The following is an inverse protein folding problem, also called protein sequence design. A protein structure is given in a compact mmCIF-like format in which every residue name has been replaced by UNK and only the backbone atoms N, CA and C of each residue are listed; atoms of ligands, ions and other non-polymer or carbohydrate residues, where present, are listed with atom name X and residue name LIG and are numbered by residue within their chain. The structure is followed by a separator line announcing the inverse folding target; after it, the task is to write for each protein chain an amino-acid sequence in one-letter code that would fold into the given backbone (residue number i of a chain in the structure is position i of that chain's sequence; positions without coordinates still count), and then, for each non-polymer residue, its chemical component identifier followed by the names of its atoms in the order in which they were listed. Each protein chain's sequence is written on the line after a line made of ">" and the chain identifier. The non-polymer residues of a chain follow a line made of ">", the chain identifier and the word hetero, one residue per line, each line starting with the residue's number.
data_IF_938153176542
#
_entry.id   IF_938153176542
#
_cell.length_a   1.000
_cell.length_b   1.000
_cell.length_c   1.000
_cell.angle_alpha   90.00
_cell.angle_beta   90.00
_cell.angle_gamma   90.00
#
_symmetry.space_group_name_H-M   'P 1'
#
loop_
_entity.id
_entity.type
_entity.pdbx_description
1 polymer ?
#
# COMPACT_ATOMS: atom_id res chain seq x y z
N UNK A 1 5.84 -20.37 -2.07
CA UNK A 1 6.52 -18.81 -2.08
C UNK A 1 5.52 -17.80 -2.51
N UNK A 2 5.41 -16.87 -1.43
CA UNK A 2 3.95 -15.91 -1.61
C UNK A 2 4.78 -14.83 -2.09
N UNK A 3 4.02 -14.26 -2.78
CA UNK A 3 4.84 -12.17 -2.89
C UNK A 3 3.78 -11.25 -2.88
N UNK A 4 4.00 -10.67 -1.83
CA UNK A 4 2.87 -9.44 -1.47
C UNK A 4 3.75 -7.87 -1.05
N UNK A 5 2.70 -7.26 -1.27
CA UNK A 5 2.94 -5.75 -1.60
C UNK A 5 2.84 -4.93 -0.61
N UNK A 6 3.22 -4.20 -0.20
CA UNK A 6 2.91 -2.70 1.10
C UNK A 6 3.17 -1.46 0.05
N UNK A 7 2.37 -0.56 0.38
CA UNK A 7 2.96 1.14 0.05
C UNK A 7 3.59 1.20 1.27
N UNK A 8 4.38 2.18 1.19
CA UNK A 8 5.28 2.48 2.39
C UNK A 8 4.27 3.30 3.43
N UNK A 9 4.89 2.93 4.77
CA UNK A 9 3.85 2.88 5.93
C UNK A 9 3.11 2.14 6.23
N UNK A 10 2.58 1.44 5.42
CA UNK A 10 1.23 -0.32 5.33
C UNK A 10 2.04 -1.18 5.67
N UNK A 11 1.36 -1.88 6.38
CA UNK A 11 1.79 -3.14 7.32
C UNK A 11 1.17 -4.58 6.40
N UNK A 12 2.03 -5.96 6.37
CA UNK A 12 1.27 -6.82 6.25
C UNK A 12 1.23 -7.61 7.75
N UNK A 13 0.43 -8.37 7.98
CA UNK A 13 0.48 -9.65 8.92
C UNK A 13 0.50 -11.00 8.23
N UNK A 14 1.88 -11.60 8.64
CA UNK A 14 2.36 -12.64 8.25
C UNK A 14 2.73 -13.37 9.74
N UNK A 15 1.59 -14.77 9.54
CA UNK A 15 1.72 -15.56 10.87
C UNK A 15 1.54 -15.17 12.43
N UNK A 16 0.89 -14.05 12.08
CA UNK A 16 0.77 -13.41 13.88
C UNK A 16 1.86 -12.13 13.62
N UNK A 17 2.50 -12.07 12.32
CA UNK A 17 4.11 -10.82 12.54
C UNK A 17 3.73 -9.92 11.95
N UNK A 18 3.43 -8.62 12.40
CA UNK A 18 2.95 -7.37 11.81
C UNK A 18 4.34 -7.08 11.09
N UNK A 19 4.30 -7.06 9.52
CA UNK A 19 5.83 -6.73 8.53
C UNK A 19 5.52 -4.93 8.25
N UNK A 20 6.26 -4.40 8.30
CA UNK A 20 6.45 -3.17 7.76
C UNK A 20 7.43 -2.97 6.87
N UNK A 21 8.37 -4.12 6.21
CA UNK A 21 10.01 -3.70 5.99
C UNK A 21 9.93 -4.56 4.90
N UNK A 22 10.42 -4.36 3.85
CA UNK A 22 10.75 -5.27 2.52
C UNK A 22 11.49 -6.02 2.88
N UNK A 23 11.07 -7.91 2.45
CA UNK A 23 12.37 -9.04 3.05
C UNK A 23 11.77 -10.35 2.66
N UNK A 24 12.43 -11.34 2.95
CA UNK A 24 12.13 -12.45 2.74
C UNK A 24 11.65 -13.22 3.99
N UNK A 25 10.40 -13.73 4.30
CA UNK A 25 10.12 -13.93 5.86
C UNK A 25 9.31 -15.53 5.54
N UNK A 26 9.93 -16.44 6.89
CA UNK A 26 9.51 -17.95 6.45
C UNK A 26 8.46 -18.07 7.72
N UNK A 27 7.77 -18.85 7.71
CA UNK A 27 7.01 -19.22 8.64
C UNK A 27 6.62 -21.11 8.80
N UNK A 28 6.58 -21.47 10.27
CA UNK A 28 6.64 -23.08 10.29
C UNK A 28 5.33 -23.54 10.54
N UNK A 29 4.55 -23.85 10.01
CA UNK A 29 3.19 -24.37 9.68
C UNK A 29 3.30 -25.85 10.68
N UNK A 30 3.64 -25.72 11.95
CA UNK A 30 3.89 -27.45 12.65
C UNK A 30 2.06 -27.91 12.68
N UNK A 31 1.64 -28.95 11.82
CA UNK A 31 1.18 -30.09 11.33
C UNK A 31 1.53 -31.03 13.02
N UNK A 32 0.35 -31.29 13.24
CA UNK A 32 0.49 -32.26 14.81
C UNK A 32 0.98 -33.47 14.49
N UNK A 33 0.96 -34.11 13.28
CA UNK A 33 1.70 -35.32 12.52
C UNK A 33 2.97 -34.99 12.35
N UNK A 34 3.55 -33.79 12.30
CA UNK A 34 4.62 -33.82 12.05
C UNK A 34 5.53 -33.79 10.70
N UNK A 35 4.53 -33.90 9.57
CA UNK A 35 4.67 -33.28 8.56
C UNK A 35 4.97 -31.30 8.50
N UNK A 36 5.82 -30.72 9.08
CA UNK A 36 6.33 -29.46 8.59
C UNK A 36 6.23 -28.77 7.64
N UNK A 37 5.19 -27.98 7.26
CA UNK A 37 5.16 -27.12 6.08
C UNK A 37 5.99 -25.70 6.48
N UNK A 38 6.94 -25.27 6.13
CA UNK A 38 7.84 -23.91 5.60
C UNK A 38 7.13 -22.87 4.37
N UNK A 39 6.26 -21.79 5.25
CA UNK A 39 6.03 -20.86 4.08
C UNK A 39 6.69 -20.06 4.08
N UNK A 40 7.40 -19.21 2.91
CA UNK A 40 7.97 -18.35 2.55
C UNK A 40 7.29 -17.30 1.80
N UNK A 41 7.30 -15.90 2.17
CA UNK A 41 6.65 -14.60 2.17
C UNK A 41 8.15 -13.80 1.69
N UNK A 42 7.99 -13.10 0.44
CA UNK A 42 8.76 -12.09 -0.20
C UNK A 42 7.37 -11.03 -0.37
N UNK A 43 7.78 -10.28 0.28
CA UNK A 43 7.33 -8.55 1.18
C UNK A 43 8.01 -8.04 -0.06
N UNK A 44 7.28 -6.80 -0.66
CA UNK A 44 8.32 -5.84 -1.12
C UNK A 44 7.15 -4.23 -0.26
N UNK A 45 8.20 -2.96 -0.48
CA UNK A 45 7.52 -1.98 -0.17
C UNK A 45 7.62 -1.21 -1.12
N UNK A 46 6.60 -0.68 -1.54
CA UNK A 46 6.34 0.25 -2.85
C UNK A 46 6.23 2.09 -2.14
N UNK A 47 6.58 2.53 -2.85
CA UNK A 47 6.63 4.34 -3.07
C UNK A 47 5.38 4.85 -2.90
N UNK A 48 4.66 5.27 -2.07
CA UNK A 48 3.30 5.72 -2.55
C UNK A 48 3.77 7.23 -3.92
N UNK A 49 3.07 6.76 -5.05
CA UNK A 49 3.17 8.11 -5.98
C UNK A 49 2.29 9.11 -6.15
N UNK A 50 2.57 10.23 -4.91
CA UNK A 50 2.03 11.53 -5.54
C UNK A 50 1.42 11.52 -6.94
N UNK A 51 0.22 11.81 -7.35
CA UNK A 51 0.11 12.83 -8.55
C UNK A 51 -0.36 14.34 -8.57
N UNK A 52 0.61 15.29 -9.00
CA UNK A 52 0.37 16.55 -8.88
C UNK A 52 -0.84 16.85 -10.07
N UNK A 53 -2.09 17.44 -9.64
CA UNK A 53 -3.07 17.61 -10.61
C UNK A 53 -3.20 19.30 -10.38
N UNK A 54 -2.83 19.74 -11.62
CA UNK A 54 -2.77 21.47 -12.17
C UNK A 54 -3.86 21.78 -13.03
N UNK A 55 -4.66 22.21 -12.50
CA UNK A 55 -6.09 22.76 -13.36
C UNK A 55 -6.34 23.90 -13.15
N UNK A 56 -6.32 24.43 -14.71
CA UNK A 56 -6.77 26.00 -14.68
C UNK A 56 -8.02 26.17 -14.69
N UNK A 57 -8.38 26.99 -13.41
CA UNK A 57 -10.24 27.47 -13.52
C UNK A 57 -10.54 28.87 -14.32
N UNK A 58 -10.87 28.80 -14.86
CA UNK A 58 -11.39 30.12 -15.69
C UNK A 58 -12.36 31.05 -14.36
N UNK A 59 -12.30 32.75 -14.87
CA UNK A 59 -12.69 33.35 -14.21
C UNK A 59 -14.03 33.57 -13.80
N UNK A 60 -14.95 32.82 -12.50
CA UNK A 60 -16.43 32.23 -12.34
C UNK A 60 -16.79 30.70 -12.66
N UNK A 61 -15.88 29.98 -12.81
CA UNK A 61 -15.73 28.72 -12.69
C UNK A 61 -15.47 27.49 -11.96
N UNK A 62 -15.51 26.67 -12.30
CA UNK A 62 -15.19 25.47 -10.98
C UNK A 62 -14.45 24.54 -10.92
N UNK A 63 -14.60 23.91 -10.43
CA UNK A 63 -13.37 22.38 -10.47
C UNK A 63 -14.03 21.74 -9.60
N UNK A 64 -14.56 19.97 -9.88
CA UNK A 64 -15.06 19.38 -8.76
C UNK A 64 -13.81 18.21 -8.26
N UNK A 65 -12.87 18.16 -7.58
CA UNK A 65 -12.00 16.87 -7.45
C UNK A 65 -12.51 16.91 -5.57
N UNK A 66 -12.49 15.33 -5.62
CA UNK A 66 -13.17 14.46 -4.99
C UNK A 66 -14.34 14.53 -4.12
N UNK A 67 -14.99 15.22 -4.63
CA UNK A 67 -16.25 15.71 -3.82
C UNK A 67 -16.38 17.18 -3.59
N UNK A 68 -15.51 18.22 -3.32
CA UNK A 68 -15.01 19.54 -3.27
C UNK A 68 -15.02 20.24 -4.66
N UNK A 69 -16.04 21.24 -4.38
CA UNK A 69 -15.98 22.01 -5.47
C UNK A 69 -15.16 23.17 -5.38
N UNK A 70 -13.70 23.38 -6.46
CA UNK A 70 -12.91 24.49 -6.19
C UNK A 70 -13.32 25.15 -7.06
N UNK A 71 -12.84 26.18 -6.66
CA UNK A 71 -13.41 27.93 -7.27
C UNK A 71 -11.89 28.78 -7.24
N UNK A 72 -10.96 28.48 -7.25
CA UNK A 72 -9.76 29.07 -7.37
C UNK A 72 -8.86 28.38 -8.03
N UNK A 73 -7.35 28.65 -8.48
CA UNK A 73 -6.50 27.51 -8.80
C UNK A 73 -5.56 27.57 -7.86
N UNK A 74 -5.32 26.38 -7.69
CA UNK A 74 -4.01 26.30 -6.34
C UNK A 74 -4.25 25.02 -6.58
N UNK A 75 -2.96 24.22 -6.12
CA UNK A 75 -1.97 22.90 -5.97
C UNK A 75 -3.06 21.63 -4.77
N UNK A 76 -3.83 21.00 -5.18
CA UNK A 76 -4.32 19.86 -4.53
C UNK A 76 -4.35 18.24 -4.37
#
# INVERSE_FOLDING_TARGET
>A
LLEESICKGGSFDFGGKTLTEAGTYEDKLLSADGCDSIVTLKLTVVEQKETLLEESICKGGSFSFGGKTLTEAGTY
#
